data_IF_184481786538
#
_entry.id   IF_184481786538
#
_cell.length_a   1.000
_cell.length_b   1.000
_cell.length_c   1.000
_cell.angle_alpha   90.00
_cell.angle_beta   90.00
_cell.angle_gamma   90.00
#
_symmetry.space_group_name_H-M   'P 1'
#
loop_
_entity.id
_entity.type
_entity.pdbx_description
1 polymer ?
#
# COMPACT_ATOMS: atom_id res chain seq x y z
N UNK A 1 8.07 -22.61 -2.96
CA UNK A 1 6.70 -21.18 -1.73
C UNK A 1 6.73 -21.69 -1.15
N UNK A 2 6.53 -20.59 -0.01
CA UNK A 2 5.69 -20.00 1.16
C UNK A 2 4.18 -20.32 0.75
N UNK A 3 3.54 -19.41 0.25
CA UNK A 3 1.96 -19.00 0.07
C UNK A 3 2.26 -18.97 -1.40
N UNK A 4 1.38 -19.69 -2.54
CA UNK A 4 1.10 -19.26 -3.56
C UNK A 4 -0.13 -19.28 -4.04
N UNK A 5 -0.21 -18.24 -4.49
CA UNK A 5 -1.82 -18.06 -4.90
C UNK A 5 -1.70 -16.99 -6.44
N UNK A 6 -2.72 -17.99 -7.18
CA UNK A 6 -2.81 -18.26 -8.98
C UNK A 6 -4.32 -17.83 -9.42
N UNK A 7 -5.00 -17.27 -10.16
CA UNK A 7 -6.29 -17.38 -10.75
C UNK A 7 -6.27 -18.24 -11.79
N UNK A 8 -7.20 -19.78 -11.51
CA UNK A 8 -6.66 -20.17 -12.63
C UNK A 8 -8.44 -19.86 -13.49
N UNK A 9 -8.28 -19.46 -14.36
CA UNK A 9 -9.86 -19.53 -15.45
C UNK A 9 -10.04 -18.84 -16.59
N UNK A 10 -9.94 -18.86 -17.45
CA UNK A 10 -9.81 -18.19 -19.05
C UNK A 10 -10.54 -16.80 -19.00
N UNK A 11 -11.74 -16.89 -18.17
CA UNK A 11 -12.99 -15.68 -18.60
C UNK A 11 -13.58 -14.63 -17.51
N UNK A 12 -13.05 -15.22 -16.25
CA UNK A 12 -13.51 -13.77 -15.52
C UNK A 12 -12.41 -13.08 -14.50
N UNK A 13 -12.27 -12.00 -15.23
CA UNK A 13 -11.07 -11.41 -14.34
C UNK A 13 -11.46 -11.01 -12.57
N UNK A 14 -11.19 -10.26 -11.49
CA UNK A 14 -11.05 -10.20 -10.36
C UNK A 14 -11.93 -8.79 -10.53
N UNK A 15 -12.92 -8.62 -10.78
CA UNK A 15 -13.37 -7.44 -10.98
C UNK A 15 -14.62 -6.93 -9.84
N UNK A 16 -14.08 -5.94 -9.39
CA UNK A 16 -14.65 -4.93 -8.30
C UNK A 16 -16.24 -5.32 -8.27
N UNK A 17 -16.66 -5.13 -9.05
CA UNK A 17 -18.25 -5.02 -9.55
C UNK A 17 -18.77 -6.34 -9.71
N UNK A 18 -18.15 -7.58 -9.85
CA UNK A 18 -18.34 -8.69 -9.66
C UNK A 18 -17.55 -9.79 -8.74
N UNK A 19 -17.78 -9.77 -7.30
CA UNK A 19 -16.79 -10.75 -6.41
C UNK A 19 -17.35 -11.92 -6.48
N UNK A 20 -16.71 -12.87 -7.35
CA UNK A 20 -17.27 -14.10 -7.47
C UNK A 20 -16.43 -15.07 -6.50
N UNK A 21 -17.95 -15.21 -5.47
CA UNK A 21 -16.67 -16.63 -4.46
C UNK A 21 -15.66 -17.06 -4.61
N UNK A 22 -15.84 -17.43 -6.02
CA UNK A 22 -15.55 -18.80 -7.08
C UNK A 22 -13.92 -18.33 -7.87
N UNK A 23 -13.46 -17.38 -7.32
CA UNK A 23 -11.94 -16.66 -7.99
C UNK A 23 -10.98 -16.93 -7.18
N UNK A 24 -10.32 -18.35 -6.68
CA UNK A 24 -9.60 -18.39 -6.51
C UNK A 24 -8.08 -17.99 -5.79
N UNK A 25 -7.59 -16.90 -6.53
CA UNK A 25 -7.07 -16.42 -6.55
C UNK A 25 -7.22 -14.78 -6.22
N UNK A 26 -7.93 -14.42 -5.65
CA UNK A 26 -8.44 -12.88 -5.27
C UNK A 26 -9.20 -12.75 -4.05
N UNK A 27 -8.98 -11.44 -3.96
CA UNK A 27 -9.93 -11.36 -2.73
C UNK A 27 -9.25 -12.32 -1.18
N UNK A 28 -8.45 -12.38 -1.08
CA UNK A 28 -7.98 -13.16 -0.32
C UNK A 28 -7.63 -12.45 0.65
N UNK A 29 -7.69 -12.26 2.14
CA UNK A 29 -6.94 -11.96 3.61
C UNK A 29 -5.62 -13.22 4.33
N UNK A 30 -4.65 -12.58 4.09
CA UNK A 30 -3.52 -12.98 4.45
C UNK A 30 -2.79 -12.42 5.56
N UNK A 31 -2.81 -12.75 6.73
CA UNK A 31 -2.55 -11.93 8.41
C UNK A 31 -1.60 -12.68 9.27
N UNK A 32 -1.23 -12.04 10.04
CA UNK A 32 -0.08 -12.53 11.03
C UNK A 32 0.71 -13.31 10.68
N UNK A 33 1.18 -13.72 9.26
CA UNK A 33 2.03 -15.40 9.09
C UNK A 33 3.34 -15.27 9.27
N UNK A 34 4.00 -16.02 9.91
CA UNK A 34 5.71 -15.72 9.17
C UNK A 34 5.89 -17.04 8.28
N UNK A 35 6.46 -16.26 7.11
CA UNK A 35 6.78 -17.02 5.91
C UNK A 35 8.11 -17.00 5.75
N UNK A 36 9.03 -17.93 5.86
CA UNK A 36 10.61 -18.01 6.28
C UNK A 36 11.23 -19.36 5.41
N UNK A 37 12.29 -18.53 5.25
CA UNK A 37 13.48 -19.53 4.66
C UNK A 37 12.85 -20.76 3.29
N UNK A 38 12.36 -20.07 2.29
CA UNK A 38 11.92 -20.74 1.29
C UNK A 38 13.06 -20.28 -0.09
N UNK A 39 13.37 -21.39 -0.35
CA UNK A 39 14.47 -21.28 -1.59
C UNK A 39 13.94 -20.30 -2.89
N UNK A 40 12.41 -20.53 -3.07
CA UNK A 40 12.00 -19.82 -4.21
C UNK A 40 11.50 -18.41 -3.18
N UNK A 41 10.12 -18.25 -3.77
CA UNK A 41 9.22 -16.97 -3.16
C UNK A 41 8.79 -17.52 -2.00
N UNK A 42 8.97 -16.39 -0.74
CA UNK A 42 7.77 -16.50 0.46
C UNK A 42 6.19 -16.13 0.00
N UNK A 43 6.01 -15.46 -0.89
CA UNK A 43 4.63 -14.91 -1.47
C UNK A 43 5.11 -14.81 -2.51
N UNK A 44 4.05 -15.52 -3.53
CA UNK A 44 3.83 -15.40 -5.07
C UNK A 44 2.41 -15.73 -5.78
N UNK A 45 2.30 -14.34 -6.20
CA UNK A 45 0.92 -14.19 -6.76
C UNK A 45 1.33 -14.19 -8.57
N UNK A 46 0.23 -14.65 -8.82
CA UNK A 46 0.43 -15.16 -10.50
C UNK A 46 -1.09 -15.41 -10.70
N UNK A 47 -0.88 -15.29 -12.43
CA UNK A 47 -1.89 -15.06 -13.19
C UNK A 47 -3.01 -14.38 -12.95
N UNK A 48 -3.06 -13.02 -13.02
CA UNK A 48 -4.02 -12.63 -12.20
C UNK A 48 -4.87 -12.23 -11.12
N UNK A 49 -3.79 -12.33 -9.62
CA UNK A 49 -3.89 -13.05 -8.69
C UNK A 49 -4.21 -11.40 -8.12
N UNK A 50 -5.21 -11.07 -7.87
CA UNK A 50 -5.58 -9.39 -7.92
C UNK A 50 -6.04 -9.16 -6.61
N UNK A 51 -6.44 -8.14 -5.88
CA UNK A 51 -6.96 -7.82 -5.41
C UNK A 51 -7.14 -8.49 -3.59
N UNK A 52 -5.60 -8.58 -3.41
CA UNK A 52 -5.36 -9.53 -1.94
C UNK A 52 -4.95 -8.46 -1.35
N UNK A 53 -5.08 -9.07 0.11
CA UNK A 53 -4.47 -8.21 1.41
C UNK A 53 -3.76 -9.09 2.00
N UNK A 54 -2.21 -8.24 2.14
CA UNK A 54 -1.53 -9.17 3.44
C UNK A 54 -1.11 -8.21 4.45
N UNK A 55 -1.55 -8.17 5.75
CA UNK A 55 -1.49 -7.55 7.13
C UNK A 55 -0.98 -8.12 7.75
N UNK A 56 0.16 -7.83 8.73
CA UNK A 56 1.17 -7.67 9.65
C UNK A 56 1.96 -9.36 9.39
N UNK A 57 2.16 -9.37 8.12
CA UNK A 57 3.25 -10.77 8.13
C UNK A 57 4.55 -10.48 8.07
N UNK A 58 5.65 -11.46 8.83
CA UNK A 58 6.93 -11.76 8.63
C UNK A 58 7.11 -12.85 7.60
N UNK A 59 8.21 -11.62 6.49
CA UNK A 59 8.52 -12.54 5.15
C UNK A 59 10.42 -12.31 5.31
N UNK A 60 10.93 -13.47 5.73
CA UNK A 60 12.27 -13.49 5.70
C UNK A 60 13.25 -14.63 4.93
N UNK A 61 14.41 -14.19 4.91
CA UNK A 61 15.30 -15.15 4.60
C UNK A 61 15.29 -16.15 3.04
N UNK A 62 14.18 -15.19 2.43
CA UNK A 62 13.63 -15.87 0.93
C UNK A 62 14.38 -15.65 -0.28
N UNK A 63 14.40 -16.65 -1.08
CA UNK A 63 15.15 -15.68 -2.19
C UNK A 63 14.36 -14.78 -2.93
N UNK A 64 13.24 -14.65 -3.02
CA UNK A 64 12.59 -13.49 -3.04
C UNK A 64 11.29 -13.25 -1.76
N UNK A 65 11.33 -12.05 -1.24
CA UNK A 65 10.01 -12.25 0.02
C UNK A 65 8.47 -12.66 -0.82
N UNK A 66 8.18 -11.35 -2.02
CA UNK A 66 7.13 -11.49 -2.78
C UNK A 66 7.49 -11.01 -4.30
N UNK A 67 7.14 -11.93 -4.86
CA UNK A 67 7.02 -11.71 -5.94
C UNK A 67 6.00 -12.02 -6.77
N UNK A 68 5.50 -11.22 -8.14
CA UNK A 68 4.63 -10.69 -8.43
C UNK A 68 4.30 -11.20 -10.33
N UNK A 69 3.52 -12.02 -10.82
CA UNK A 69 3.78 -12.12 -12.22
C UNK A 69 2.38 -11.95 -12.48
N UNK A 70 2.15 -10.99 -13.61
CA UNK A 70 0.87 -10.36 -13.88
C UNK A 70 -0.58 -10.52 -13.00
N UNK A 71 -0.38 -9.41 -11.91
CA UNK A 71 -1.20 -10.11 -10.58
C UNK A 71 -1.06 -8.44 -9.95
N UNK A 72 -2.00 -7.20 -10.88
CA UNK A 72 -1.97 -6.25 -10.30
C UNK A 72 -2.99 -5.88 -8.97
N UNK A 73 -3.33 -4.63 -8.32
CA UNK A 73 -4.09 -4.33 -7.29
C UNK A 73 -3.90 -4.78 -6.17
N UNK A 74 -3.04 -5.62 -5.16
CA UNK A 74 -2.82 -5.97 -4.37
C UNK A 74 -2.14 -4.46 -3.03
N UNK A 75 -2.29 -5.29 -1.70
CA UNK A 75 -2.19 -4.39 -0.53
C UNK A 75 -1.67 -5.28 0.02
N UNK A 76 -0.68 -4.63 0.67
CA UNK A 76 0.22 -5.01 1.47
C UNK A 76 0.03 -3.79 2.91
N UNK A 77 -0.64 -4.40 4.51
CA UNK A 77 0.11 -3.44 5.63
C UNK A 77 0.61 -3.99 6.49
N UNK A 78 1.84 -2.81 7.16
CA UNK A 78 2.54 -3.46 7.83
C UNK A 78 3.45 -4.83 7.90
N UNK A 79 3.57 -5.32 7.01
CA UNK A 79 4.19 -6.34 6.62
C UNK A 79 5.78 -6.12 6.55
N UNK A 80 6.56 -7.13 7.16
CA UNK A 80 8.38 -6.64 7.49
C UNK A 80 8.83 -8.07 6.20
N UNK A 81 9.28 -7.74 5.61
CA UNK A 81 10.55 -8.14 4.34
C UNK A 81 11.46 -7.96 4.36
N UNK A 82 12.55 -8.91 5.46
CA UNK A 82 13.80 -8.59 5.87
C UNK A 82 14.64 -9.85 5.41
N UNK A 83 16.16 -9.39 5.19
CA UNK A 83 17.27 -10.90 5.05
C UNK A 83 16.41 -11.71 3.80
N UNK A 84 16.20 -11.60 2.96
CA UNK A 84 15.76 -11.84 1.46
C UNK A 84 16.80 -11.74 0.41
N UNK A 85 16.99 -12.49 -0.65
CA UNK A 85 17.88 -11.84 -1.90
C UNK A 85 17.32 -10.68 -2.28
N UNK A 86 15.84 -10.90 -2.54
CA UNK A 86 15.37 -9.58 -3.74
C UNK A 86 13.74 -9.82 -2.48
N UNK A 87 13.47 -8.56 -1.88
CA UNK A 87 12.16 -8.09 -1.35
C UNK A 87 10.51 -8.14 -1.88
N UNK A 88 10.95 -7.67 -3.34
CA UNK A 88 10.02 -7.64 -4.65
C UNK A 88 10.51 -7.85 -5.38
N UNK A 89 9.30 -8.60 -6.50
CA UNK A 89 10.43 -9.18 -7.81
C UNK A 89 8.71 -8.28 -8.17
N UNK A 90 9.02 -8.08 -9.68
CA UNK A 90 7.86 -8.01 -10.67
C UNK A 90 8.15 -8.33 -11.90
N UNK A 91 7.80 -9.56 -12.78
CA UNK A 91 8.16 -10.29 -13.45
C UNK A 91 6.57 -10.83 -14.00
N UNK A 92 6.98 -11.06 -15.84
CA UNK A 92 5.74 -11.21 -16.68
C UNK A 92 6.46 -12.53 -17.02
N UNK A 93 5.27 -13.45 -17.71
CA UNK A 93 5.20 -14.46 -18.21
C UNK A 93 4.86 -14.41 -20.09
N UNK A 94 3.98 -13.14 -19.97
CA UNK A 94 3.21 -13.60 -21.13
C UNK A 94 2.56 -11.51 -21.68
N UNK A 95 3.05 -11.74 -22.66
CA UNK A 95 2.36 -9.94 -23.05
C UNK A 95 1.21 -9.50 -23.38
N UNK A 96 0.48 -10.44 -23.37
CA UNK A 96 -0.90 -10.90 -23.59
C UNK A 96 -1.90 -10.45 -21.99
N UNK A 97 -1.16 -10.48 -21.03
CA UNK A 97 -2.00 -10.04 -19.55
C UNK A 97 -1.43 -8.77 -18.78
N UNK A 98 -2.32 -8.95 -18.30
CA UNK A 98 -2.08 -6.99 -17.54
C UNK A 98 -0.74 -7.11 -16.30
N UNK A 99 -0.03 -6.34 -16.45
CA UNK A 99 1.08 -6.20 -16.05
C UNK A 99 0.79 -5.95 -14.41
N UNK A 100 1.67 -5.89 -13.72
CA UNK A 100 1.65 -6.15 -11.94
C UNK A 100 1.36 -4.41 -11.95
N UNK A 101 0.49 -3.84 -12.14
CA UNK A 101 0.84 -2.23 -12.03
C UNK A 101 -0.56 -2.26 -10.72
N UNK A 102 0.28 -1.06 -9.47
CA UNK A 102 -1.02 -0.64 -8.16
C UNK A 102 -0.78 -1.37 -7.24
N UNK A 103 0.01 -2.09 -7.20
CA UNK A 103 0.14 -2.99 -5.84
C UNK A 103 1.28 -1.99 -4.79
N UNK A 104 0.70 -2.08 -3.14
CA UNK A 104 0.56 -0.83 -2.46
C UNK A 104 1.02 -1.38 -1.30
N UNK A 105 2.12 -1.09 -1.13
CA UNK A 105 2.60 -1.06 0.42
C UNK A 105 2.57 -0.38 1.72
N UNK A 106 1.83 -0.28 2.49
CA UNK A 106 1.33 0.77 3.39
C UNK A 106 2.09 0.77 4.75
N UNK A 107 3.20 1.72 5.00
CA UNK A 107 3.45 0.84 6.54
C UNK A 107 4.54 -0.26 6.63
N UNK A 108 5.06 -0.57 5.49
CA UNK A 108 5.59 -1.79 5.12
C UNK A 108 6.98 -1.95 5.01
N UNK A 109 8.39 -2.61 6.06
CA UNK A 109 9.48 -2.18 5.61
C UNK A 109 9.78 -3.32 4.89
N UNK A 110 10.43 -2.75 4.17
CA UNK A 110 11.77 -3.31 2.69
C UNK A 110 12.72 -2.39 2.31
N UNK A 111 13.84 -3.17 1.93
CA UNK A 111 14.88 -2.48 1.24
C UNK A 111 14.89 -2.08 -0.22
N UNK A 112 14.36 -0.82 -0.25
CA UNK A 112 14.71 -0.22 -1.93
C UNK A 112 15.08 -0.71 -2.62
N UNK A 113 16.28 -1.44 -2.40
CA UNK A 113 17.49 -1.87 -3.56
C UNK A 113 17.28 -3.21 -3.79
N UNK A 114 16.77 -3.53 -3.08
CA UNK A 114 16.00 -5.67 -2.90
C UNK A 114 14.80 -5.41 -4.09
N UNK A 115 14.44 -3.91 -4.45
CA UNK A 115 13.26 -4.17 -5.41
C UNK A 115 13.67 -4.33 -7.11
N UNK A 116 13.37 -5.63 -7.49
CA UNK A 116 13.75 -5.93 -8.95
C UNK A 116 12.49 -5.96 -9.78
N UNK A 117 12.87 -5.18 -10.60
CA UNK A 117 11.54 -5.33 -12.11
C UNK A 117 12.72 -6.27 -13.27
N UNK A 118 11.72 -7.37 -13.88
CA UNK A 118 12.39 -7.81 -15.12
C UNK A 118 10.93 -7.27 -16.03
N UNK A 119 10.49 -6.55 -15.79
CA UNK A 119 8.89 -6.15 -16.31
C UNK A 119 7.90 -5.09 -16.24
N UNK A 120 7.37 -4.73 -17.06
CA UNK A 120 6.33 -3.88 -16.37
C UNK A 120 5.59 -3.77 -15.01
N UNK A 121 6.13 -2.75 -14.41
CA UNK A 121 4.85 -2.72 -13.34
C UNK A 121 5.29 -1.35 -12.50
N UNK A 122 4.35 -1.29 -11.14
CA UNK A 122 4.62 -0.43 -10.66
C UNK A 122 4.78 -1.45 -8.92
N UNK A 123 5.29 0.06 -8.09
CA UNK A 123 4.81 -0.59 -6.52
C UNK A 123 4.55 1.09 -5.91
N UNK A 124 3.58 1.61 -5.24
CA UNK A 124 3.31 2.55 -4.32
C UNK A 124 3.87 2.05 -3.12
N UNK A 125 5.04 3.09 -2.75
CA UNK A 125 5.10 2.90 -1.07
C UNK A 125 4.24 4.02 -0.73
N UNK A 126 3.50 3.30 0.79
CA UNK A 126 2.57 4.59 1.22
C UNK A 126 3.32 4.46 2.84
N UNK A 127 3.52 6.03 3.43
CA UNK A 127 3.16 5.68 4.81
C UNK A 127 2.29 6.12 5.88
N UNK A 128 1.73 6.34 6.84
CA UNK A 128 0.61 6.85 7.54
C UNK A 128 1.03 8.18 8.12
N UNK A 129 0.33 8.91 8.41
CA UNK A 129 0.77 10.59 8.99
C UNK A 129 -0.42 11.09 9.81
N UNK A 130 0.20 11.12 10.86
CA UNK A 130 -0.38 11.84 11.55
C UNK A 130 -0.44 13.49 12.03
N UNK A 131 -1.31 13.99 12.68
CA UNK A 131 -1.17 15.43 12.27
C UNK A 131 -2.17 15.64 14.62
N UNK A 132 -1.07 16.48 14.51
CA UNK A 132 -1.05 16.92 16.31
C UNK A 132 -0.94 18.02 16.20
N UNK A 133 -2.61 18.97 16.55
CA UNK A 133 -2.77 20.45 16.61
C UNK A 133 -2.74 20.86 17.67
N UNK A 134 -1.71 21.87 18.12
CA UNK A 134 -1.79 22.83 19.48
C UNK A 134 -1.82 23.88 19.40
N UNK A 135 -2.34 24.57 19.90
CA UNK A 135 -2.35 26.16 20.03
C UNK A 135 -1.10 26.72 20.70
N UNK A 136 -0.94 27.99 21.06
CA UNK A 136 0.38 28.39 21.14
C UNK A 136 0.82 28.48 22.86
N UNK A 137 0.00 27.95 23.30
CA UNK A 137 0.13 27.59 25.06
C UNK A 137 0.40 26.32 25.28
N UNK A 138 0.96 25.55 24.07
CA UNK A 138 0.98 23.77 23.84
C UNK A 138 -0.45 23.13 24.37
N UNK A 139 -1.62 23.63 24.18
CA UNK A 139 -2.51 22.88 24.47
C UNK A 139 -3.16 21.90 23.60
N UNK A 140 -3.66 20.84 23.34
CA UNK A 140 -3.85 20.42 22.17
C UNK A 140 -5.69 20.93 21.92
N UNK A 141 -5.78 20.70 20.54
CA UNK A 141 -7.21 21.58 19.91
C UNK A 141 -7.71 20.90 19.33
N UNK A 142 -8.84 20.27 19.64
CA UNK A 142 -10.27 19.49 19.37
C UNK A 142 -11.04 20.68 18.33
N UNK A 143 -11.23 19.70 17.36
CA UNK A 143 -12.04 20.66 15.97
C UNK A 143 -11.15 21.89 15.02
N UNK A 144 -10.33 21.39 15.38
CA UNK A 144 -9.45 22.12 13.77
C UNK A 144 -9.79 21.50 12.80
N UNK A 145 -10.26 22.15 11.81
CA UNK A 145 -10.01 22.15 10.73
C UNK A 145 -8.76 21.84 9.52
N UNK A 146 -8.69 20.47 9.11
CA UNK A 146 -7.62 20.55 8.61
C UNK A 146 -7.58 19.86 7.04
N UNK A 147 -6.77 20.27 6.13
CA UNK A 147 -6.97 19.75 4.43
C UNK A 147 -5.08 19.05 4.39
N UNK A 148 -5.28 18.16 3.96
CA UNK A 148 -3.83 17.27 3.15
C UNK A 148 -4.34 17.10 1.46
N UNK A 149 -2.86 17.70 1.11
CA UNK A 149 -2.79 17.27 -0.25
C UNK A 149 -1.49 16.37 -0.37
N UNK A 150 -1.67 15.16 -1.02
CA UNK A 150 -0.65 14.53 -1.62
C UNK A 150 -0.29 14.39 -2.36
N UNK A 151 0.78 15.29 -3.59
CA UNK A 151 1.57 15.73 -4.56
C UNK A 151 0.69 16.20 -5.17
N UNK A 152 -0.35 17.24 -4.85
CA UNK A 152 -1.63 18.34 -5.03
C UNK A 152 -2.86 17.63 -5.25
N UNK A 153 -3.38 16.13 -5.09
CA UNK A 153 -4.47 15.79 -4.66
C UNK A 153 -4.63 16.05 -3.77
N UNK A 154 -6.28 16.19 -3.27
CA UNK A 154 -6.82 16.32 -1.80
C UNK A 154 -6.98 14.87 -1.26
N UNK A 155 -6.26 14.51 -0.35
CA UNK A 155 -6.31 13.37 0.42
C UNK A 155 -7.19 13.33 2.13
N UNK A 156 -7.30 14.46 2.44
CA UNK A 156 -7.96 14.86 3.47
C UNK A 156 -8.52 16.10 3.47
N UNK A 157 -9.89 16.10 3.92
CA UNK A 157 -10.21 17.81 4.01
C UNK A 157 -11.91 17.89 4.23
N UNK A 158 -11.48 18.48 5.41
CA UNK A 158 -12.81 18.79 6.72
C UNK A 158 -13.61 19.76 6.07
N UNK A 159 -14.63 20.31 6.74
CA UNK A 159 -15.63 20.86 5.95
C UNK A 159 -15.43 22.27 6.01
N UNK A 160 -14.60 23.09 6.72
CA UNK A 160 -13.64 24.13 5.91
C UNK A 160 -13.21 24.67 5.17
N UNK A 161 -12.61 23.40 4.80
CA UNK A 161 -12.31 23.31 3.37
C UNK A 161 -13.31 22.38 1.67
N UNK A 162 -14.41 22.30 2.57
CA UNK A 162 -15.36 21.88 1.40
C UNK A 162 -15.36 20.14 1.67
N UNK A 163 -14.70 19.19 2.39
CA UNK A 163 -14.97 18.20 2.62
C UNK A 163 -15.47 17.54 3.32
N UNK A 164 -15.58 16.34 4.11
CA UNK A 164 -16.20 15.40 4.82
C UNK A 164 -15.51 14.87 5.64
N UNK A 165 -14.56 14.80 5.91
CA UNK A 165 -13.38 14.20 7.23
C UNK A 165 -13.67 14.88 8.22
N UNK A 166 -13.04 14.40 9.36
CA UNK A 166 -13.43 14.94 10.55
C UNK A 166 -12.39 15.26 11.08
N UNK A 167 -12.78 16.76 11.77
CA UNK A 167 -11.97 17.72 12.00
C UNK A 167 -10.92 16.95 13.26
N UNK A 168 -9.46 17.00 14.28
CA UNK A 168 -9.42 17.09 15.00
C UNK A 168 -9.97 16.08 15.83
N UNK A 169 -9.77 15.33 17.04
CA UNK A 169 -10.39 14.72 18.29
C UNK A 169 -10.32 15.55 19.29
N UNK A 170 -10.45 14.87 20.20
CA UNK A 170 -10.66 16.07 22.05
C UNK A 170 -9.24 15.84 22.00
N UNK A 171 -8.13 14.85 21.75
CA UNK A 171 -6.92 15.02 21.79
C UNK A 171 -6.18 15.89 20.72
N UNK A 172 -6.78 16.67 19.73
CA UNK A 172 -6.17 17.18 18.66
C UNK A 172 -5.67 16.67 17.73
N UNK A 173 -5.93 15.39 17.63
CA UNK A 173 -4.98 14.61 16.72
C UNK A 173 -6.02 13.84 15.28
N UNK A 174 -5.49 14.06 14.51
CA UNK A 174 -5.92 12.88 13.00
C UNK A 174 -4.97 12.48 12.58
N UNK A 175 -5.42 11.00 12.76
CA UNK A 175 -4.60 9.44 13.06
C UNK A 175 -4.41 8.66 11.49
N UNK A 176 -3.79 8.19 10.93
CA UNK A 176 -3.87 7.14 9.97
C UNK A 176 -3.98 7.32 8.94
N UNK A 177 -3.69 8.29 8.44
CA UNK A 177 -3.72 9.53 6.66
C UNK A 177 -2.58 8.46 6.36
N UNK A 178 -3.35 7.24 5.15
CA UNK A 178 -1.75 6.82 3.90
C UNK A 178 -1.67 7.49 2.91
N UNK A 179 -0.41 8.10 2.63
CA UNK A 179 -0.05 9.26 1.81
C UNK A 179 0.85 8.51 1.34
N UNK A 180 0.86 8.74 -0.17
CA UNK A 180 2.16 8.27 -1.42
C UNK A 180 3.69 8.67 -0.78
N UNK A 181 4.41 8.12 -0.10
CA UNK A 181 5.72 8.54 -0.21
C UNK A 181 7.09 8.22 -1.22
N UNK A 182 7.05 6.99 -2.14
CA UNK A 182 7.18 6.54 -3.17
C UNK A 182 6.65 5.83 -4.03
N UNK A 183 6.91 5.61 -5.62
CA UNK A 183 6.40 5.29 -6.50
C UNK A 183 7.89 4.38 -7.17
N UNK A 184 7.58 3.18 -7.20
CA UNK A 184 8.90 3.03 -8.20
C UNK A 184 8.15 1.89 -9.11
N UNK A 185 8.72 2.47 -10.39
CA UNK A 185 8.32 1.70 -11.91
C UNK A 185 9.62 1.33 -12.73
N UNK A 186 8.93 0.41 -13.49
CA UNK A 186 9.95 0.09 -14.41
C UNK A 186 11.42 0.68 -15.23
N UNK A 187 12.29 0.50 -15.12
CA UNK A 187 13.24 1.40 -16.21
C UNK A 187 13.18 2.96 -15.82
N UNK A 188 12.34 3.28 -14.94
CA UNK A 188 12.30 4.84 -14.25
C UNK A 188 12.91 5.00 -12.81
N UNK A 189 13.71 6.14 -12.72
CA UNK A 189 14.22 6.72 -11.24
C UNK A 189 12.57 6.41 -10.56
N UNK A 190 13.14 5.99 -8.60
CA UNK A 190 11.69 6.21 -8.01
C UNK A 190 11.42 7.75 -7.77
N UNK A 191 10.14 7.97 -7.78
CA UNK A 191 8.72 9.13 -8.03
C UNK A 191 8.55 9.43 -6.61
N UNK A 192 9.11 10.58 -6.03
CA UNK A 192 8.71 10.76 -4.29
C UNK A 192 7.78 11.77 -4.28
N UNK A 193 6.48 11.66 -3.33
CA UNK A 193 5.45 12.58 -3.52
C UNK A 193 5.94 14.43 -2.16
N UNK A 194 5.00 14.55 -2.62
CA UNK A 194 5.28 16.19 -1.59
C UNK A 194 4.29 16.58 -0.79
N UNK A 195 4.18 16.20 0.40
CA UNK A 195 2.65 16.55 1.14
C UNK A 195 2.23 17.66 1.65
N UNK A 196 1.75 18.42 1.53
CA UNK A 196 1.31 19.90 2.17
C UNK A 196 0.09 19.43 3.08
N UNK A 197 0.10 20.83 4.34
CA UNK A 197 -0.73 20.32 5.43
C UNK A 197 -1.06 21.45 5.55
N UNK A 198 -2.48 22.09 5.69
CA UNK A 198 -3.10 23.70 6.15
C UNK A 198 -4.01 22.85 7.38
N UNK A 199 -3.86 24.16 7.93
CA UNK A 199 -4.67 23.62 9.00
C UNK A 199 -5.59 25.14 9.55
N UNK A 200 -6.59 25.21 10.10
CA UNK A 200 -7.68 26.21 10.40
C UNK A 200 -8.47 25.72 11.87
N UNK A 201 -8.00 26.96 12.98
CA UNK A 201 -9.24 26.60 14.07
C UNK A 201 -9.00 28.23 14.54
N UNK A 202 -10.37 27.92 14.63
CA UNK A 202 -11.02 29.27 14.72
C UNK A 202 -10.96 29.33 16.88
N UNK A 203 -9.98 30.23 17.42
CA UNK A 203 -10.57 30.56 18.95
C UNK A 203 -11.65 31.22 18.77
N UNK A 204 -12.40 30.74 20.07
CA UNK A 204 -13.84 30.87 20.34
C UNK A 204 -13.61 32.31 21.33
N UNK A 205 -14.11 33.09 20.89
CA UNK A 205 -13.78 34.51 21.88
C UNK A 205 -15.00 34.42 22.74
#
# INVERSE_FOLDING_TARGET
HGIDISASGESERCHPDHPSPELPGCFNLIKNNVINDNEGSGIFLQNEANNNTFIDNEIKGNNYAVRFRESPDNLFINNVLEGNVWDILINEQNDDRTPSYNTTFINCTFNPDSIRFDDDGTIVEQTYLEILVYDYDNSTVSGADVKIKDNSNVVYSTSYYDGDDAPTDDNGLISLIPLTYTIYEYDEDPTTNVTTVEVHYRTSN
#
